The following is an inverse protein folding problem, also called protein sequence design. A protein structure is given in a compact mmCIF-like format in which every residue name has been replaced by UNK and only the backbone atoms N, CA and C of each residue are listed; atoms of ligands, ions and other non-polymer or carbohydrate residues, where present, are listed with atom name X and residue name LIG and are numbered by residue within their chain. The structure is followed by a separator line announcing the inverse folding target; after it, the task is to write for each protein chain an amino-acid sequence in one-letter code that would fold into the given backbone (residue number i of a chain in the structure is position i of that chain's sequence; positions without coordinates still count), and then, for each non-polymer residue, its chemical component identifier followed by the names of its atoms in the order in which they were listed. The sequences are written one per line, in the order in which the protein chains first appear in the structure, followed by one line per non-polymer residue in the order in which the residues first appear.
data_IF_930745249288
#
_entry.id   IF_930745249288
#
_cell.length_a   1.000
_cell.length_b   1.000
_cell.length_c   1.000
_cell.angle_alpha   90.00
_cell.angle_beta   90.00
_cell.angle_gamma   90.00
#
_symmetry.space_group_name_H-M   'P 1'
#
loop_
_entity.id
_entity.type
_entity.pdbx_description
1 polymer ?
#
# COMPACT_ATOMS: atom_id res chain seq x y z
N UNK A 1 -9.99 1.58 -1.79
CA UNK A 1 -8.69 0.90 -1.89
C UNK A 1 -9.04 -0.35 -1.99
N UNK A 2 -7.86 -0.92 -2.78
CA UNK A 2 -7.72 -2.48 -2.84
C UNK A 2 -7.11 -2.99 -1.81
N UNK A 3 -7.88 -4.13 -1.41
CA UNK A 3 -7.02 -4.87 -0.02
C UNK A 3 -6.57 -6.41 -0.48
N UNK A 4 -5.59 -6.31 0.16
CA UNK A 4 -4.75 -7.88 -0.14
C UNK A 4 -4.69 -8.49 1.37
N UNK A 5 -4.64 -10.05 1.43
CA UNK A 5 -4.27 -10.68 2.34
C UNK A 5 -2.56 -10.81 2.01
N UNK A 6 -1.66 -10.87 3.46
CA UNK A 6 -0.23 -10.97 3.43
C UNK A 6 0.06 -11.74 1.90
N UNK A 7 -0.57 -13.21 2.13
CA UNK A 7 0.28 -13.90 1.27
C UNK A 7 0.01 -13.85 0.07
N UNK A 8 -1.16 -13.11 0.02
CA UNK A 8 -1.97 -12.62 -1.57
C UNK A 8 -0.39 -11.50 -2.17
N UNK A 9 -0.37 -10.53 -1.50
CA UNK A 9 0.38 -9.92 -1.42
C UNK A 9 1.80 -10.12 -1.82
N UNK A 10 2.39 -11.17 -1.04
CA UNK A 10 3.71 -11.29 -1.30
C UNK A 10 3.94 -12.35 -2.52
N UNK A 11 2.57 -13.09 -3.17
CA UNK A 11 2.59 -13.65 -4.63
C UNK A 11 2.62 -12.75 -5.47
N UNK A 12 1.88 -11.38 -5.21
CA UNK A 12 1.80 -10.21 -6.38
C UNK A 12 2.93 -9.33 -6.63
N UNK A 13 3.99 -9.39 -5.06
CA UNK A 13 4.54 -8.30 -5.39
C UNK A 13 4.42 -7.43 -6.25
N UNK A 14 5.17 -7.78 -7.32
CA UNK A 14 5.80 -7.12 -8.26
C UNK A 14 4.87 -6.14 -9.03
N UNK A 15 3.36 -7.26 -9.04
CA UNK A 15 2.30 -6.70 -10.38
C UNK A 15 1.78 -5.59 -8.83
N UNK A 16 1.93 -5.55 -7.73
CA UNK A 16 1.59 -4.37 -7.15
C UNK A 16 2.29 -3.22 -6.68
N UNK A 17 3.83 -3.42 -7.23
CA UNK A 17 4.73 -2.14 -6.89
C UNK A 17 4.08 -1.36 -8.43
N UNK A 18 4.51 -2.18 -9.66
CA UNK A 18 3.68 -1.63 -10.64
C UNK A 18 2.62 -0.61 -10.48
N UNK A 19 1.35 -1.21 -9.79
CA UNK A 19 0.43 -1.09 -10.02
C UNK A 19 0.46 0.73 -9.17
N UNK A 20 1.00 0.41 -7.81
CA UNK A 20 1.02 1.65 -7.26
C UNK A 20 1.73 2.43 -7.66
N UNK A 21 2.75 2.54 -8.50
CA UNK A 21 3.26 2.98 -9.36
C UNK A 21 2.78 4.19 -10.28
N UNK A 22 2.12 3.02 -11.12
CA UNK A 22 1.68 3.42 -12.40
C UNK A 22 0.11 4.50 -12.30
N UNK A 23 -0.74 3.44 -11.25
CA UNK A 23 -1.80 4.15 -10.95
C UNK A 23 -2.13 5.46 -9.47
N UNK A 24 -1.15 5.24 -8.63
CA UNK A 24 -1.30 6.37 -7.76
C UNK A 24 -2.42 5.82 -7.11
N UNK A 25 -2.39 5.14 -6.71
CA UNK A 25 -3.13 4.70 -6.04
C UNK A 25 -3.12 4.01 -4.82
N UNK A 26 -2.96 3.76 -3.46
CA UNK A 26 -2.31 3.06 -2.44
C UNK A 26 -3.50 1.59 -2.43
N UNK A 27 -2.51 0.53 -2.05
CA UNK A 27 -2.71 -1.00 -1.69
C UNK A 27 -2.86 -1.18 -0.09
N UNK A 28 -4.20 -1.46 0.39
CA UNK A 28 -3.45 -1.97 1.82
C UNK A 28 -3.50 -3.40 1.67
N UNK A 29 -3.00 -3.96 2.84
CA UNK A 29 -2.83 -5.45 3.21
C UNK A 29 -3.05 -5.85 4.09
N UNK A 30 -4.02 -6.52 4.52
CA UNK A 30 -4.94 -7.24 6.03
C UNK A 30 -4.88 -8.50 6.16
N UNK A 31 -4.78 -8.81 7.46
CA UNK A 31 -4.67 -10.27 7.99
C UNK A 31 -6.04 -10.48 7.78
N UNK A 32 -6.12 -11.84 6.88
CA UNK A 32 -7.62 -12.12 7.10
C UNK A 32 -8.50 -12.30 7.92
N UNK A 33 -8.02 -12.00 9.14
CA UNK A 33 -8.87 -12.17 10.39
C UNK A 33 -9.36 -10.70 10.96
N UNK A 34 -8.93 -9.78 10.06
CA UNK A 34 -9.67 -8.20 9.65
C UNK A 34 -8.68 -7.30 11.10
N UNK A 35 -7.45 -7.66 11.66
CA UNK A 35 -7.04 -6.78 12.41
C UNK A 35 -6.82 -5.78 12.08
N UNK A 36 -6.95 -4.28 12.01
CA UNK A 36 -6.34 -3.48 11.47
C UNK A 36 -5.06 -3.08 11.98
N UNK A 37 -4.56 -3.57 13.88
CA UNK A 37 -3.20 -3.36 14.03
C UNK A 37 -2.12 -3.82 13.11
N UNK A 38 -1.98 -4.94 12.56
CA UNK A 38 -0.83 -5.78 11.70
C UNK A 38 -1.32 -4.84 10.11
N UNK A 39 -1.99 -4.27 9.71
CA UNK A 39 -2.51 -3.96 8.34
C UNK A 39 -1.37 -2.92 7.96
N UNK A 40 -0.90 -3.30 6.87
CA UNK A 40 0.05 -2.35 6.13
C UNK A 40 -0.66 -1.41 4.85
N UNK A 41 -0.19 -0.29 3.99
CA UNK A 41 -0.39 0.31 3.46
C UNK A 41 0.91 0.32 2.22
N UNK A 42 0.49 -0.22 0.76
CA UNK A 42 1.94 -0.19 -0.05
C UNK A 42 1.43 1.17 -0.85
N UNK A 43 2.30 1.43 -1.37
CA UNK A 43 1.90 3.37 -1.94
C UNK A 43 3.73 3.43 -2.84
N UNK A 44 3.46 4.74 -3.53
CA UNK A 44 4.70 5.08 -4.23
C UNK A 44 5.41 6.07 -3.15
N UNK A 45 6.83 5.55 -3.75
CA UNK A 45 7.59 6.60 -2.27
C UNK A 45 7.00 7.67 -2.85
N UNK A 46 7.19 8.38 -4.20
CA UNK A 46 6.47 9.73 -4.35
C UNK A 46 5.55 10.53 -3.80
N UNK A 47 4.68 9.50 -3.60
CA UNK A 47 2.95 9.78 -2.92
C UNK A 47 3.18 10.23 -1.46
N UNK A 48 4.24 9.29 -0.99
CA UNK A 48 4.85 9.30 0.38
C UNK A 48 5.46 10.37 0.89
N UNK A 49 6.35 11.13 0.05
CA UNK A 49 7.37 12.14 0.01
C UNK A 49 6.46 13.29 -0.14
N UNK A 50 5.39 13.37 -0.85
CA UNK A 50 4.48 14.39 -1.09
C UNK A 50 3.16 15.01 -0.21
N UNK A 51 2.97 13.93 0.54
CA UNK A 51 2.13 13.38 1.94
C UNK A 51 2.77 13.83 3.22
N UNK A 52 4.37 13.60 3.31
CA UNK A 52 4.98 14.39 4.02
C UNK A 52 5.44 16.05 4.31
N UNK A 53 5.66 16.34 2.91
CA UNK A 53 6.15 17.59 3.16
C UNK A 53 4.59 18.20 2.93
N UNK A 54 3.46 18.07 2.68
CA UNK A 54 2.55 18.75 2.94
C UNK A 54 2.13 18.85 4.28
N UNK A 55 2.66 18.27 5.38
CA UNK A 55 2.49 17.85 6.66
C UNK A 55 3.40 19.02 7.46
N UNK A 56 4.64 19.03 7.14
CA UNK A 56 5.62 20.10 7.80
C UNK A 56 5.37 21.43 7.26
N UNK A 57 4.34 21.78 5.99
CA UNK A 57 4.34 23.53 6.27
C UNK A 57 2.44 23.92 6.41
#
# INVERSE_FOLDING_TARGET
MKEYTPSDAQQHLSELIKYVNEQRKPVMITDPDGKDENSVVLMSKSDWDFLNQTRDD
#
